data_IF_861515258329
#
_entry.id   IF_861515258329
#
_cell.length_a   1.000
_cell.length_b   1.000
_cell.length_c   1.000
_cell.angle_alpha   90.00
_cell.angle_beta   90.00
_cell.angle_gamma   90.00
#
_symmetry.space_group_name_H-M   'P 1'
#
loop_
_entity.id
_entity.type
_entity.pdbx_description
1 polymer ?
#
# COMPACT_ATOMS: atom_id res chain seq x y z
N UNK A 1 11.83 29.68 11.76
CA UNK A 1 10.56 28.32 11.38
C UNK A 1 9.78 28.14 12.01
N UNK A 2 8.13 27.93 11.72
CA UNK A 2 7.56 27.94 13.18
C UNK A 2 7.26 26.59 13.47
N UNK A 3 6.86 25.16 14.26
CA UNK A 3 6.35 24.22 14.94
C UNK A 3 6.08 23.48 13.52
N UNK A 4 5.12 23.47 12.27
CA UNK A 4 4.38 23.56 11.61
C UNK A 4 5.38 22.94 10.42
N UNK A 5 6.63 24.00 10.26
CA UNK A 5 7.81 24.04 9.23
C UNK A 5 8.64 22.92 9.23
N UNK A 6 8.61 22.68 10.73
CA UNK A 6 9.61 21.08 10.64
C UNK A 6 8.72 19.85 10.81
N UNK A 7 7.53 19.92 11.18
CA UNK A 7 7.04 18.64 11.20
C UNK A 7 6.57 18.32 9.44
N UNK A 8 6.47 19.45 9.03
CA UNK A 8 6.17 19.41 7.36
C UNK A 8 7.88 18.90 6.42
N UNK A 9 8.77 19.27 6.87
CA UNK A 9 10.26 18.61 6.98
C UNK A 9 10.24 17.22 7.53
N UNK A 10 9.93 16.86 8.52
CA UNK A 10 9.63 15.36 8.68
C UNK A 10 9.23 14.54 8.12
N UNK A 11 7.60 15.30 7.82
CA UNK A 11 7.29 14.27 6.20
C UNK A 11 7.71 14.18 5.46
N UNK A 12 8.45 15.37 4.94
CA UNK A 12 8.79 15.16 3.50
C UNK A 12 10.35 14.39 3.58
N UNK A 13 10.74 14.00 4.67
CA UNK A 13 11.97 13.27 4.86
C UNK A 13 11.13 11.73 5.15
N UNK A 14 10.19 11.14 5.64
CA UNK A 14 9.31 10.18 5.97
C UNK A 14 9.04 9.34 4.39
N UNK A 15 8.91 10.66 3.71
CA UNK A 15 8.17 10.01 1.74
C UNK A 15 9.42 9.70 1.11
N UNK A 16 10.61 9.77 1.92
CA UNK A 16 11.87 8.99 0.73
C UNK A 16 12.14 7.69 1.38
N UNK A 17 11.29 7.02 2.45
CA UNK A 17 11.39 5.39 2.48
C UNK A 17 10.69 4.82 1.66
N UNK A 18 9.84 5.23 0.95
CA UNK A 18 8.57 4.88 0.05
C UNK A 18 9.13 3.49 -0.64
N UNK A 19 8.29 2.44 -0.27
CA UNK A 19 8.73 1.38 -1.30
C UNK A 19 9.95 0.12 -0.63
N UNK A 20 10.59 0.98 0.27
CA UNK A 20 11.87 0.45 1.19
C UNK A 20 11.23 0.00 2.40
N UNK A 21 10.37 0.45 3.64
CA UNK A 21 9.67 0.30 4.48
C UNK A 21 9.25 -0.88 4.73
N UNK A 22 8.24 -1.05 3.78
CA UNK A 22 7.64 -2.22 4.21
C UNK A 22 7.85 -3.51 4.65
N UNK A 23 7.48 -4.16 5.76
CA UNK A 23 5.58 -3.54 6.22
C UNK A 23 6.24 -2.96 7.19
N UNK A 24 7.29 -1.89 7.86
CA UNK A 24 7.31 -0.93 8.78
C UNK A 24 6.87 0.50 7.93
N UNK A 25 6.23 1.51 8.88
CA UNK A 25 6.14 2.92 8.29
C UNK A 25 7.04 3.23 8.19
N UNK A 26 6.79 4.63 6.98
CA UNK A 26 7.16 5.46 6.88
C UNK A 26 7.20 6.75 7.81
N UNK A 27 8.63 6.91 8.28
CA UNK A 27 8.92 7.75 9.60
C UNK A 27 10.05 9.08 8.96
N UNK A 28 9.82 9.77 9.45
CA UNK A 28 10.91 11.02 9.43
C UNK A 28 10.89 11.78 10.81
N UNK A 29 11.82 12.31 11.14
CA UNK A 29 12.52 12.88 11.97
C UNK A 29 13.62 14.24 11.97
N UNK A 30 12.93 14.94 12.65
CA UNK A 30 13.61 16.46 12.88
C UNK A 30 13.98 16.98 14.16
N UNK A 31 15.61 17.50 14.36
CA UNK A 31 16.01 17.95 16.02
C UNK A 31 16.27 19.43 15.63
N UNK A 32 15.80 20.02 16.21
CA UNK A 32 15.79 21.78 16.32
C UNK A 32 16.42 22.11 17.56
N UNK A 33 17.45 22.99 17.68
CA UNK A 33 17.74 23.79 18.63
C UNK A 33 18.60 25.41 17.90
N UNK A 34 17.62 25.90 19.32
CA UNK A 34 17.80 27.16 18.89
C UNK A 34 17.20 28.09 17.89
N UNK A 35 16.15 27.33 17.42
CA UNK A 35 15.40 27.47 15.85
C UNK A 35 16.20 27.24 14.47
N UNK A 36 17.34 26.02 15.09
CA UNK A 36 18.20 25.79 13.55
C UNK A 36 18.14 24.50 13.84
N UNK A 37 17.40 23.59 12.54
CA UNK A 37 17.90 22.55 12.71
C UNK A 37 19.17 21.49 12.76
N UNK A 38 19.66 20.90 13.49
CA UNK A 38 20.95 20.52 13.87
C UNK A 38 21.22 18.91 13.71
N UNK A 39 20.02 17.78 13.53
CA UNK A 39 20.14 16.70 13.35
C UNK A 39 18.73 16.61 12.54
N UNK A 40 18.68 15.35 11.33
CA UNK A 40 17.70 15.14 10.50
C UNK A 40 17.73 13.33 10.13
N UNK A 41 16.72 12.75 10.25
CA UNK A 41 16.42 11.28 9.38
C UNK A 41 15.03 10.37 9.10
N UNK A 42 15.39 10.02 8.43
CA UNK A 42 13.89 9.03 7.96
C UNK A 42 14.33 7.32 8.09
N UNK A 43 13.46 6.77 8.10
CA UNK A 43 13.36 4.98 8.03
C UNK A 43 13.79 4.83 6.47
N UNK A 44 15.03 4.35 6.50
CA UNK A 44 15.41 4.16 5.07
C UNK A 44 14.98 2.89 4.43
N UNK A 45 15.15 1.84 5.18
CA UNK A 45 14.74 0.53 4.85
C UNK A 45 14.76 -0.79 5.94
N UNK A 46 13.52 -1.33 5.40
CA UNK A 46 13.00 -2.47 6.90
C UNK A 46 13.71 -3.30 7.16
N UNK A 47 14.52 -2.81 8.71
CA UNK A 47 15.39 -3.68 9.51
C UNK A 47 16.54 -2.86 10.00
N UNK A 48 16.99 -1.74 9.27
CA UNK A 48 17.39 -0.41 9.22
C UNK A 48 17.26 0.12 10.34
N UNK A 49 17.68 1.46 10.85
CA UNK A 49 17.80 2.43 11.75
C UNK A 49 16.20 3.18 11.91
N UNK A 50 15.56 3.33 12.70
CA UNK A 50 14.42 4.26 12.58
C UNK A 50 14.74 5.59 12.80
N UNK A 51 14.22 6.82 12.16
CA UNK A 51 14.24 7.77 11.63
C UNK A 51 14.76 8.98 13.45
N UNK A 52 14.45 8.40 13.78
CA UNK A 52 15.39 9.49 15.16
C UNK A 52 16.38 8.80 15.40
N UNK A 53 17.05 7.66 15.22
CA UNK A 53 18.02 7.03 15.41
C UNK A 53 19.32 7.67 14.02
N UNK A 54 18.40 7.61 12.72
CA UNK A 54 19.18 8.43 11.98
C UNK A 54 19.06 9.89 12.15
N UNK A 55 18.30 10.36 12.87
CA UNK A 55 18.07 11.99 12.95
C UNK A 55 19.17 12.43 13.88
N UNK A 56 19.60 11.33 15.28
CA UNK A 56 20.47 11.46 16.30
C UNK A 56 22.10 11.42 15.86
N UNK A 57 21.90 10.03 15.09
CA UNK A 57 23.10 9.71 13.87
C UNK A 57 23.99 10.85 12.93
N UNK A 58 23.09 12.20 12.86
CA UNK A 58 23.21 13.18 11.58
C UNK A 58 23.43 14.43 12.55
N UNK A 59 23.70 14.22 13.97
CA UNK A 59 23.87 15.59 15.30
C UNK A 59 25.04 16.21 14.60
N UNK A 60 24.67 17.84 14.03
CA UNK A 60 25.67 18.34 14.22
C UNK A 60 26.44 18.95 15.42
N UNK A 61 25.46 18.99 16.59
CA UNK A 61 25.91 19.34 17.84
C UNK A 61 25.38 18.87 18.81
N UNK A 62 25.30 18.49 20.30
CA UNK A 62 24.52 18.49 21.21
C UNK A 62 22.95 18.87 21.15
N UNK A 63 22.31 17.43 21.50
CA UNK A 63 20.97 17.34 21.18
C UNK A 63 20.18 18.06 22.42
N UNK A 64 21.34 18.12 23.40
CA UNK A 64 20.55 18.47 25.14
C UNK A 64 19.73 19.99 25.04
N UNK A 65 18.88 19.60 25.48
CA UNK A 65 17.70 21.17 25.53
C UNK A 65 17.26 21.14 24.37
N UNK A 66 17.35 20.28 22.97
CA UNK A 66 16.41 20.41 22.26
C UNK A 66 15.22 20.07 21.96
N UNK A 67 14.41 20.13 20.86
CA UNK A 67 12.99 19.62 20.14
C UNK A 67 13.25 18.75 18.97
N UNK A 68 12.63 17.40 19.46
CA UNK A 68 12.50 16.50 18.21
C UNK A 68 10.76 16.74 17.27
N UNK A 69 11.07 16.97 16.25
CA UNK A 69 9.93 16.05 15.79
C UNK A 69 9.65 14.85 14.75
N UNK A 70 9.00 14.16 15.31
CA UNK A 70 8.63 13.10 14.64
C UNK A 70 7.38 12.70 14.04
N UNK A 71 7.33 12.00 12.85
CA UNK A 71 5.81 11.78 11.96
C UNK A 71 5.03 10.87 12.60
N UNK A 72 5.42 10.16 13.58
CA UNK A 72 5.00 8.85 14.18
C UNK A 72 5.08 8.68 15.58
N UNK A 73 4.60 8.29 16.83
CA UNK A 73 4.72 7.87 17.98
C UNK A 73 6.47 7.02 18.27
N UNK A 74 6.97 7.55 19.02
CA UNK A 74 8.62 6.77 18.85
C UNK A 74 8.00 5.72 19.30
N UNK A 75 9.11 4.47 19.35
CA UNK A 75 9.02 2.68 19.57
C UNK A 75 9.89 2.67 21.18
N UNK A 76 8.89 1.94 22.04
CA UNK A 76 9.25 1.79 23.11
C UNK A 76 9.53 0.41 23.91
N UNK A 77 9.90 -0.16 22.33
CA UNK A 77 10.12 -2.13 22.99
C UNK A 77 11.62 -2.35 21.96
N UNK A 78 11.91 -3.46 22.48
CA UNK A 78 13.25 -3.82 22.03
C UNK A 78 12.88 -4.71 20.74
N UNK A 79 12.91 -4.47 19.59
CA UNK A 79 12.96 -5.27 18.23
C UNK A 79 14.39 -5.98 17.82
N UNK A 80 14.40 -5.26 16.53
CA UNK A 80 15.88 -5.91 16.08
C UNK A 80 16.52 -4.59 16.53
N UNK A 81 15.95 -3.28 16.89
CA UNK A 81 16.45 -2.34 17.19
C UNK A 81 16.77 -2.03 18.59
N UNK A 82 17.33 -1.33 19.47
CA UNK A 82 17.07 -0.84 20.56
C UNK A 82 15.77 0.43 20.90
N UNK A 83 14.86 0.77 21.54
CA UNK A 83 13.50 1.54 21.47
C UNK A 83 14.31 2.98 20.87
N UNK A 84 13.66 3.61 20.40
CA UNK A 84 14.01 5.45 19.91
C UNK A 84 13.23 6.36 21.26
N UNK A 85 12.43 5.80 22.44
CA UNK A 85 12.56 6.86 23.13
C UNK A 85 13.49 6.70 24.11
N UNK A 86 14.60 5.73 24.52
CA UNK A 86 15.62 5.66 25.50
C UNK A 86 17.00 6.14 24.39
N UNK A 87 17.10 5.99 23.18
CA UNK A 87 17.73 7.01 22.43
C UNK A 87 17.31 8.68 22.66
N UNK A 88 16.48 8.91 22.66
CA UNK A 88 15.81 10.59 22.82
C UNK A 88 16.19 11.10 24.16
N UNK A 89 15.64 10.43 25.09
CA UNK A 89 16.16 10.40 26.54
C UNK A 89 17.46 10.73 26.84
N UNK A 90 18.36 9.70 26.37
CA UNK A 90 19.86 9.72 26.43
C UNK A 90 20.33 11.05 25.76
N UNK A 91 19.78 11.13 25.09
CA UNK A 91 20.26 12.93 24.63
C UNK A 91 19.88 13.62 24.76
N UNK A 92 19.17 13.82 26.06
CA UNK A 92 18.33 14.82 26.59
C UNK A 92 17.95 15.86 26.18
N UNK A 93 17.00 15.46 24.95
CA UNK A 93 16.00 16.19 24.37
C UNK A 93 14.89 16.44 25.58
N UNK A 94 14.78 17.75 25.27
CA UNK A 94 13.72 18.61 26.14
C UNK A 94 12.43 18.25 25.78
N UNK A 95 12.10 17.99 24.45
CA UNK A 95 10.34 18.36 24.06
C UNK A 95 10.51 17.61 22.61
N UNK A 96 9.43 16.43 22.65
CA UNK A 96 9.08 15.87 21.84
C UNK A 96 8.05 16.30 21.27
N UNK A 97 7.74 16.41 19.58
CA UNK A 97 6.22 16.96 18.88
C UNK A 97 6.39 15.60 17.85
N UNK A 98 4.62 15.06 18.30
CA UNK A 98 4.51 14.11 17.63
C UNK A 98 3.55 13.80 17.02
N UNK A 99 3.49 13.42 15.85
CA UNK A 99 2.52 13.84 14.56
C UNK A 99 1.04 12.57 14.54
N UNK A 100 1.47 11.19 14.48
CA UNK A 100 0.71 10.09 14.47
C UNK A 100 0.72 9.64 15.55
N UNK A 101 -0.25 8.83 16.27
CA UNK A 101 -0.23 7.74 17.58
C UNK A 101 0.06 6.52 16.51
N UNK A 102 0.82 5.62 17.12
CA UNK A 102 1.51 4.17 16.65
C UNK A 102 0.17 3.42 17.40
N UNK A 103 -0.88 2.49 16.29
CA UNK A 103 -1.91 1.98 16.91
C UNK A 103 -1.42 0.36 16.86
N UNK A 104 -0.94 0.20 17.19
CA UNK A 104 0.04 -0.56 17.66
C UNK A 104 0.14 -1.16 18.95
N UNK A 105 -0.41 -2.43 19.61
CA UNK A 105 -0.90 -2.07 20.94
C UNK A 105 0.53 -2.48 21.53
N UNK A 106 1.38 -2.66 21.12
CA UNK A 106 3.07 -2.89 21.56
C UNK A 106 3.46 -1.10 21.91
N UNK A 107 2.83 -0.25 21.27
CA UNK A 107 3.55 1.03 21.65
C UNK A 107 2.65 1.67 22.15
N UNK A 108 1.75 1.82 21.89
CA UNK A 108 0.02 3.16 21.30
C UNK A 108 0.39 3.36 22.86
N UNK A 109 0.70 4.61 23.31
CA UNK A 109 0.62 5.67 24.12
C UNK A 109 1.71 5.14 25.63
N UNK A 110 2.41 4.18 24.66
CA UNK A 110 3.42 3.23 26.06
C UNK A 110 5.19 4.24 25.84
N UNK A 111 4.96 5.04 24.90
CA UNK A 111 6.22 5.50 23.99
C UNK A 111 6.52 6.98 24.78
N UNK A 112 5.02 7.91 24.67
CA UNK A 112 4.55 9.35 25.30
C UNK A 112 4.65 9.01 26.89
N UNK A 113 4.18 8.28 27.45
CA UNK A 113 4.51 7.83 28.89
C UNK A 113 5.65 7.76 29.23
N UNK A 114 6.45 6.99 28.62
CA UNK A 114 7.99 6.85 29.07
C UNK A 114 8.83 7.92 28.65
N UNK A 115 8.10 8.68 27.91
CA UNK A 115 8.99 9.87 27.72
C UNK A 115 8.84 11.27 28.70
N UNK A 116 7.44 11.30 29.04
CA UNK A 116 6.93 12.11 30.14
C UNK A 116 7.05 11.54 31.51
N UNK A 117 7.09 10.45 31.71
CA UNK A 117 8.38 10.18 32.99
C UNK A 117 9.83 10.30 33.30
N UNK A 118 10.04 10.50 32.19
CA UNK A 118 11.71 10.58 31.78
C UNK A 118 12.07 12.34 32.22
N UNK A 119 10.60 13.32 32.64
CA UNK A 119 10.67 14.64 32.20
C UNK A 119 10.57 15.45 31.33
N UNK A 120 10.38 14.99 29.54
CA UNK A 120 10.59 15.37 28.84
C UNK A 120 9.18 15.85 28.40
N UNK A 121 8.45 17.10 27.74
CA UNK A 121 7.40 17.85 27.60
C UNK A 121 7.35 16.73 26.00
N UNK A 122 6.33 16.09 25.87
CA UNK A 122 5.51 15.50 25.06
C UNK A 122 4.29 16.17 24.11
N UNK A 123 3.84 16.65 22.91
CA UNK A 123 3.36 16.97 22.19
C UNK A 123 2.45 16.08 21.26
N UNK A 124 1.35 15.77 22.07
CA UNK A 124 0.80 14.53 20.63
C UNK A 124 -0.29 15.10 19.79
N UNK A 125 -0.19 14.43 18.54
CA UNK A 125 -1.08 14.88 17.65
C UNK A 125 -1.28 15.55 16.79
N UNK A 126 0.23 16.68 16.51
CA UNK A 126 0.26 17.72 15.85
C UNK A 126 0.63 17.05 14.41
N UNK A 127 -0.49 18.02 13.94
CA UNK A 127 -0.54 17.86 12.46
C UNK A 127 -0.98 16.18 11.77
N UNK A 128 -1.77 15.63 12.99
CA UNK A 128 -2.10 14.22 12.57
C UNK A 128 -2.61 13.49 11.44
N UNK A 129 -3.80 14.62 10.61
CA UNK A 129 -4.23 14.38 9.68
C UNK A 129 -3.10 13.89 8.05
N UNK A 130 -2.09 14.88 8.21
CA UNK A 130 -1.00 15.05 7.77
C UNK A 130 0.38 13.76 7.62
N UNK A 131 0.29 13.22 9.06
CA UNK A 131 0.96 12.50 9.22
C UNK A 131 0.13 10.94 9.13
N UNK A 132 -1.05 10.75 9.24
CA UNK A 132 -1.86 9.63 8.97
C UNK A 132 -1.91 9.28 7.87
N UNK A 133 -1.84 10.43 7.09
CA UNK A 133 -2.19 9.63 5.35
C UNK A 133 -0.71 9.81 4.91
N UNK A 134 0.67 9.60 5.46
CA UNK A 134 1.55 8.83 5.60
C UNK A 134 1.68 6.94 5.21
N UNK A 135 0.64 7.05 5.90
CA UNK A 135 1.18 5.66 6.23
C UNK A 135 -0.34 4.85 6.28
N UNK A 136 -1.44 4.82 5.96
CA UNK A 136 -2.31 4.22 5.72
C UNK A 136 -2.63 2.90 5.75
N UNK A 137 -1.17 2.48 4.89
CA UNK A 137 -0.72 0.76 4.82
C UNK A 137 -0.62 -0.15 6.03
N UNK A 138 -0.06 0.75 6.97
CA UNK A 138 0.89 0.72 7.68
C UNK A 138 -0.41 0.45 9.15
N UNK A 139 -1.38 1.34 9.34
CA UNK A 139 -2.18 1.67 9.68
C UNK A 139 -3.38 0.28 9.69
N UNK A 140 -3.72 0.34 8.19
CA UNK A 140 -4.57 -0.86 7.85
C UNK A 140 -3.72 -2.64 8.72
N UNK A 141 -2.88 -2.51 7.96
CA UNK A 141 -2.05 -3.98 8.29
C UNK A 141 -1.77 -4.41 9.95
N UNK A 142 -1.51 -3.43 10.53
CA UNK A 142 -1.02 -3.63 11.98
C UNK A 142 -2.75 -3.63 12.98
N UNK A 143 -3.58 -3.25 12.35
CA UNK A 143 -4.67 -3.50 12.93
C UNK A 143 -5.76 -4.80 12.53
N UNK A 144 -5.54 -4.84 11.38
CA UNK A 144 -6.65 -6.04 10.55
C UNK A 144 -5.63 -7.49 10.34
N UNK A 145 -4.14 -7.39 10.13
CA UNK A 145 -3.26 -8.48 10.05
C UNK A 145 -3.95 -8.78 8.43
N UNK A 146 -4.14 -7.84 7.53
CA UNK A 146 -4.56 -8.42 5.91
C UNK A 146 -3.75 -6.93 5.34
N UNK A 147 -3.78 -7.46 4.29
CA UNK A 147 -2.91 -6.43 3.40
C UNK A 147 -3.92 -5.49 3.38
N UNK A 148 -3.63 -3.87 2.85
CA UNK A 148 -3.91 -2.91 2.23
C UNK A 148 -4.09 -3.15 0.98
N UNK A 149 -5.66 -3.16 0.10
CA UNK A 149 -5.39 -3.29 -0.92
C UNK A 149 -6.05 -1.65 -2.12
N UNK A 150 -4.61 -1.57 -2.62
CA UNK A 150 -5.05 -0.64 -3.55
C UNK A 150 -5.83 -0.92 -5.09
N UNK A 151 -7.02 -0.68 -5.85
CA UNK A 151 -7.26 -1.04 -6.82
C UNK A 151 -7.16 0.17 -8.10
N UNK A 152 -6.32 -0.67 -9.05
CA UNK A 152 -5.80 0.90 -9.87
C UNK A 152 -6.30 0.07 -11.45
N UNK A 153 -6.46 0.81 -11.79
CA UNK A 153 -7.33 0.43 -13.33
C UNK A 153 -6.96 2.17 -13.98
N UNK A 154 -6.98 1.99 -15.60
CA UNK A 154 -6.57 2.62 -16.56
C UNK A 154 -7.64 2.35 -17.71
N UNK A 155 -8.64 3.71 -17.54
CA UNK A 155 -9.88 3.35 -18.62
C UNK A 155 -9.65 4.65 -19.89
N UNK A 156 -10.63 4.47 -20.41
CA UNK A 156 -11.09 5.67 -21.19
C UNK A 156 -11.79 6.71 -20.88
N UNK A 157 -12.00 8.05 -21.43
CA UNK A 157 -13.00 8.65 -20.58
C UNK A 157 -14.73 8.17 -20.59
N UNK A 158 -14.75 7.22 -22.04
CA UNK A 158 -16.29 6.61 -21.94
C UNK A 158 -16.12 5.09 -20.90
N UNK A 159 -15.73 5.10 -20.17
CA UNK A 159 -15.02 3.81 -19.11
C UNK A 159 -14.72 2.77 -19.77
N UNK A 160 -13.88 2.22 -20.76
CA UNK A 160 -12.98 1.00 -21.28
C UNK A 160 -11.83 1.31 -21.10
N UNK A 161 -12.06 -0.06 -20.56
CA UNK A 161 -10.30 -0.47 -20.73
C UNK A 161 -9.62 -1.65 -21.84
N UNK A 162 -10.74 -2.12 -22.36
CA UNK A 162 -10.15 -2.39 -24.14
C UNK A 162 -10.80 -1.92 -25.02
N UNK A 163 -10.96 -2.15 -26.46
CA UNK A 163 -11.46 -1.90 -27.77
C UNK A 163 -12.19 -3.05 -27.53
N UNK A 164 -13.03 -2.58 -29.03
CA UNK A 164 -13.74 -4.10 -29.15
C UNK A 164 -13.25 -5.57 -29.52
N UNK A 165 -12.01 -5.39 -29.80
CA UNK A 165 -11.05 -6.20 -30.15
C UNK A 165 -10.49 -6.77 -28.90
N UNK A 166 -10.65 -6.30 -28.33
CA UNK A 166 -9.36 -6.61 -26.54
C UNK A 166 -8.45 -5.98 -26.29
N UNK A 167 -7.67 -5.32 -27.24
CA UNK A 167 -6.83 -4.44 -27.60
C UNK A 167 -7.06 -3.39 -26.59
N UNK A 168 -5.58 -3.77 -25.47
CA UNK A 168 -5.81 -2.56 -24.42
C UNK A 168 -4.36 -1.60 -24.78
N UNK A 169 -3.68 -1.88 -24.94
CA UNK A 169 -2.13 -0.96 -25.08
C UNK A 169 -2.08 0.01 -25.85
N UNK A 170 -1.98 1.31 -25.69
CA UNK A 170 -1.83 1.88 -24.30
C UNK A 170 -2.88 3.05 -24.17
N UNK A 171 -3.69 2.81 -23.37
CA UNK A 171 -5.08 3.73 -22.85
C UNK A 171 -4.66 4.80 -22.32
N UNK A 172 -3.40 5.04 -21.41
CA UNK A 172 -3.42 6.27 -20.88
C UNK A 172 -1.63 6.37 -21.21
N UNK A 173 -1.54 7.50 -21.31
CA UNK A 173 0.16 8.39 -21.33
C UNK A 173 1.26 7.55 -20.54
N UNK A 174 2.28 8.65 -20.89
CA UNK A 174 3.44 7.79 -20.72
C UNK A 174 3.97 8.25 -19.27
N UNK A 175 3.08 9.65 -18.64
CA UNK A 175 3.37 10.02 -17.46
C UNK A 175 2.64 9.29 -16.72
N UNK A 176 1.18 8.43 -16.60
CA UNK A 176 0.18 7.52 -15.87
C UNK A 176 1.30 6.03 -15.70
N UNK A 177 1.79 5.78 -17.21
CA UNK A 177 2.25 4.50 -16.77
C UNK A 177 3.73 4.56 -15.98
N UNK A 178 4.19 5.67 -16.17
CA UNK A 178 5.39 5.73 -15.01
C UNK A 178 5.25 5.83 -13.66
N UNK A 179 3.81 6.61 -13.35
CA UNK A 179 3.30 6.48 -12.01
C UNK A 179 3.02 4.78 -11.72
N UNK A 180 2.73 4.28 -12.42
CA UNK A 180 2.33 2.86 -12.38
C UNK A 180 3.51 2.09 -11.95
N UNK A 181 4.34 2.43 -12.52
CA UNK A 181 5.98 1.82 -12.02
C UNK A 181 6.22 2.15 -10.71
N UNK A 182 6.22 3.36 -10.29
CA UNK A 182 6.33 3.72 -8.64
C UNK A 182 5.42 3.22 -7.88
N UNK A 183 4.12 2.88 -8.29
CA UNK A 183 2.94 1.90 -7.64
C UNK A 183 3.32 0.82 -7.24
N UNK A 184 3.83 0.32 -8.39
CA UNK A 184 4.70 -1.02 -8.35
C UNK A 184 5.72 -1.09 -7.45
N UNK A 185 6.48 -0.30 -6.77
CA UNK A 185 7.32 -0.17 -5.91
C UNK A 185 7.00 -0.24 -4.80
N UNK A 186 5.85 0.99 -4.34
CA UNK A 186 5.63 0.91 -3.07
C UNK A 186 4.94 -0.24 -2.35
N UNK A 187 4.34 -0.84 -3.02
CA UNK A 187 3.02 -1.71 -2.67
C UNK A 187 3.82 -3.34 -2.59
N UNK A 188 4.01 -4.50 -1.55
CA UNK A 188 4.52 -5.65 -1.64
C UNK A 188 3.91 -6.57 -2.15
N UNK A 189 2.89 -6.27 -2.87
CA UNK A 189 2.23 -7.10 -3.74
C UNK A 189 1.51 -6.38 -4.88
N UNK A 190 1.33 -7.07 -6.13
CA UNK A 190 0.46 -7.13 -7.46
C UNK A 190 -0.16 -8.22 -7.18
N UNK A 191 -1.26 -8.06 -7.84
CA UNK A 191 -2.87 -9.03 -8.05
C UNK A 191 -3.20 -9.04 -9.29
N UNK A 192 -3.21 -10.12 -9.57
CA UNK A 192 -3.33 -9.89 -11.06
C UNK A 192 -4.90 -11.12 -11.09
N UNK A 193 -6.09 -10.84 -12.43
CA UNK A 193 -6.60 -12.07 -12.37
C UNK A 193 -5.85 -13.36 -13.71
N UNK A 194 -6.34 -14.41 -13.58
CA UNK A 194 -5.97 -15.17 -14.36
C UNK A 194 -6.09 -14.79 -16.16
N UNK A 195 -7.17 -14.17 -15.85
CA UNK A 195 -7.91 -14.11 -17.46
C UNK A 195 -6.66 -12.60 -18.26
N UNK A 196 -6.24 -12.09 -17.08
CA UNK A 196 -5.15 -10.65 -17.98
C UNK A 196 -3.91 -11.63 -18.03
N UNK A 197 -3.70 -12.37 -17.43
CA UNK A 197 -2.37 -13.32 -17.84
C UNK A 197 -2.55 -14.12 -19.10
N UNK A 198 -3.83 -14.89 -19.45
CA UNK A 198 -3.94 -15.29 -20.99
C UNK A 198 -4.19 -14.22 -22.01
N UNK A 199 -4.38 -13.12 -21.75
CA UNK A 199 -4.60 -12.09 -22.54
C UNK A 199 -3.10 -11.48 -22.80
N UNK A 200 -2.77 -10.77 -22.32
CA UNK A 200 -1.65 -10.09 -22.13
C UNK A 200 -0.34 -10.66 -22.06
N UNK A 201 -0.01 -11.93 -21.15
CA UNK A 201 1.33 -12.50 -20.68
C UNK A 201 2.21 -11.76 -20.02
N UNK A 202 1.63 -11.11 -19.20
CA UNK A 202 2.20 -9.94 -18.26
C UNK A 202 3.52 -10.30 -18.34
N UNK A 203 4.39 -9.46 -17.36
CA UNK A 203 5.71 -9.63 -16.17
C UNK A 203 5.18 -9.23 -15.09
N UNK A 204 4.35 -8.55 -14.62
CA UNK A 204 3.55 -7.65 -13.38
C UNK A 204 4.71 -7.50 -12.57
N UNK A 205 5.94 -6.72 -13.13
CA UNK A 205 7.11 -6.53 -12.24
C UNK A 205 7.39 -4.77 -12.65
N UNK A 206 8.61 -4.33 -11.88
CA UNK A 206 8.66 -3.05 -11.91
C UNK A 206 10.09 -3.21 -13.20
N UNK A 207 10.06 -2.21 -13.60
CA UNK A 207 10.89 -1.77 -15.17
C UNK A 207 11.98 -0.50 -14.54
N UNK A 208 11.75 0.18 -13.68
CA UNK A 208 12.91 1.04 -13.07
C UNK A 208 13.72 0.04 -12.70
N UNK A 209 15.27 0.53 -13.10
CA UNK A 209 16.74 -0.09 -12.83
C UNK A 209 16.58 0.66 -10.78
N UNK A 210 17.05 -0.33 -10.13
CA UNK A 210 17.25 -0.41 -8.87
C UNK A 210 16.32 -0.16 -8.32
N UNK A 211 14.75 -0.01 -8.52
CA UNK A 211 13.79 -0.55 -7.35
C UNK A 211 13.05 -1.97 -8.07
N UNK A 212 12.76 -2.21 -6.74
CA UNK A 212 11.96 -3.22 -5.84
C UNK A 212 10.78 -3.71 -6.48
N UNK A 213 10.79 -5.20 -7.25
CA UNK A 213 9.17 -5.53 -7.32
C UNK A 213 8.60 -6.20 -6.84
N UNK A 214 7.78 -6.26 -6.72
CA UNK A 214 6.47 -6.32 -5.94
C UNK A 214 6.32 -8.02 -6.13
N UNK A 215 5.60 -8.63 -5.03
CA UNK A 215 5.52 -10.17 -4.93
C UNK A 215 4.16 -10.42 -6.13
N UNK A 216 4.17 -11.50 -7.04
CA UNK A 216 3.15 -11.41 -7.90
C UNK A 216 1.90 -12.83 -7.60
N UNK A 217 0.95 -12.18 -7.45
CA UNK A 217 -0.36 -12.56 -6.66
C UNK A 217 -1.43 -13.16 -8.08
N UNK A 218 -1.83 -13.83 -8.18
CA UNK A 218 -2.89 -14.53 -9.19
C UNK A 218 -4.09 -15.51 -8.90
N UNK A 219 -4.70 -14.88 -9.16
CA UNK A 219 -5.85 -15.12 -8.48
C UNK A 219 -6.43 -16.53 -10.01
N UNK A 220 -6.39 -17.44 -10.27
CA UNK A 220 -6.40 -18.80 -10.87
C UNK A 220 -7.42 -20.31 -10.72
N UNK A 221 -8.42 -19.37 -10.24
CA UNK A 221 -9.29 -20.73 -9.41
C UNK A 221 -9.35 -22.09 -10.36
N UNK A 222 -9.07 -22.31 -11.83
CA UNK A 222 -8.68 -23.54 -12.45
C UNK A 222 -7.49 -23.99 -12.74
N UNK A 223 -6.41 -23.19 -11.90
CA UNK A 223 -4.74 -23.72 -12.60
C UNK A 223 -4.91 -23.41 -14.12
N UNK A 224 -5.58 -22.45 -14.41
CA UNK A 224 -5.11 -22.25 -16.22
C UNK A 224 -3.99 -21.54 -16.61
N UNK A 225 -3.26 -20.92 -15.69
CA UNK A 225 -1.60 -20.58 -16.18
C UNK A 225 -0.94 -21.32 -16.78
N UNK A 226 -0.46 -20.76 -18.02
CA UNK A 226 0.41 -21.21 -18.80
C UNK A 226 2.04 -21.52 -18.77
N UNK A 227 2.51 -23.17 -18.44
CA UNK A 227 3.38 -23.19 -18.07
C UNK A 227 4.88 -22.64 -18.68
N UNK A 228 4.35 -22.04 -19.52
CA UNK A 228 5.52 -21.69 -20.43
C UNK A 228 5.33 -19.59 -20.76
N UNK A 229 4.63 -19.20 -19.69
CA UNK A 229 4.20 -17.72 -19.48
C UNK A 229 5.73 -17.26 -18.95
N UNK A 230 5.82 -15.86 -19.10
CA UNK A 230 7.07 -15.08 -18.88
C UNK A 230 6.98 -14.86 -16.79
N UNK A 231 5.50 -14.82 -16.51
CA UNK A 231 5.32 -15.20 -15.44
C UNK A 231 5.85 -15.93 -14.52
N UNK A 232 5.57 -17.43 -15.44
CA UNK A 232 6.30 -18.77 -14.41
C UNK A 232 8.17 -19.07 -15.00
N UNK A 233 7.96 -18.48 -16.18
CA UNK A 233 9.19 -18.82 -16.55
C UNK A 233 10.44 -17.65 -15.84
N UNK A 234 9.78 -16.69 -15.28
CA UNK A 234 10.53 -15.64 -14.64
C UNK A 234 10.51 -15.76 -12.40
N UNK A 235 10.02 -17.12 -12.40
CA UNK A 235 9.55 -17.12 -10.83
C UNK A 235 10.60 -17.01 -9.69
N UNK A 236 11.82 -17.98 -10.31
CA UNK A 236 12.92 -17.75 -9.71
C UNK A 236 13.22 -16.63 -9.70
N UNK A 237 12.99 -15.70 -10.09
CA UNK A 237 13.84 -13.88 -9.86
C UNK A 237 12.41 -13.40 -9.23
N UNK A 238 11.33 -13.46 -9.45
CA UNK A 238 10.27 -13.04 -8.58
C UNK A 238 9.51 -13.68 -8.09
N UNK A 239 9.37 -13.60 -6.33
CA UNK A 239 8.10 -14.30 -5.97
C UNK A 239 6.89 -14.35 -6.86
N UNK A 240 6.41 -15.38 -7.05
CA UNK A 240 5.34 -15.56 -7.31
C UNK A 240 4.03 -16.87 -6.92
N UNK A 241 3.05 -16.01 -6.23
CA UNK A 241 2.46 -16.97 -5.61
C UNK A 241 0.92 -17.38 -6.63
N UNK A 242 0.33 -18.48 -6.96
CA UNK A 242 -0.64 -18.78 -7.44
C UNK A 242 -1.82 -18.97 -6.57
N UNK A 243 -3.21 -18.51 -6.08
CA UNK A 243 -3.82 -18.86 -5.16
C UNK A 243 -5.07 -19.84 -6.44
N UNK A 244 -5.65 -20.67 -6.10
CA UNK A 244 -6.32 -21.48 -7.07
C UNK A 244 -7.62 -22.32 -6.04
N UNK A 245 -8.55 -22.53 -6.71
CA UNK A 245 -9.63 -23.83 -6.13
C UNK A 245 -9.19 -25.07 -6.20
N UNK A 246 -9.66 -25.89 -5.31
CA UNK A 246 -9.78 -27.21 -5.26
C UNK A 246 -10.47 -27.66 -6.26
N UNK A 247 -10.39 -28.55 -7.30
CA UNK A 247 -10.58 -29.43 -8.55
C UNK A 247 -9.22 -30.66 -8.62
N UNK A 248 -10.34 -31.27 -8.80
CA UNK A 248 -9.81 -33.37 -9.22
C UNK A 248 -8.27 -33.15 -9.76
N UNK A 249 -8.20 -32.26 -10.58
CA UNK A 249 -7.01 -32.66 -11.94
C UNK A 249 -5.68 -31.50 -11.49
N UNK A 250 -5.41 -31.22 -10.19
CA UNK A 250 -4.31 -29.60 -9.93
C UNK A 250 -3.41 -30.45 -9.93
N UNK A 251 -3.02 -31.37 -9.63
CA UNK A 251 -2.10 -31.92 -8.46
C UNK A 251 -0.70 -32.13 -9.53
N UNK A 252 -0.77 -32.61 -10.23
CA UNK A 252 0.40 -32.62 -11.70
C UNK A 252 0.78 -31.34 -11.77
N UNK A 253 -0.01 -30.43 -11.78
CA UNK A 253 0.33 -29.29 -12.39
C UNK A 253 0.90 -28.58 -11.65
N UNK A 254 0.19 -28.67 -10.50
CA UNK A 254 0.83 -27.44 -9.06
C UNK A 254 2.28 -28.52 -9.09
N UNK A 255 2.25 -29.34 -8.94
CA UNK A 255 3.87 -30.22 -9.29
C UNK A 255 4.87 -29.28 -9.93
N UNK A 256 4.35 -29.01 -10.74
CA UNK A 256 5.28 -28.47 -12.36
C UNK A 256 5.65 -27.19 -11.72
N UNK A 257 4.46 -26.31 -11.19
CA UNK A 257 4.53 -24.78 -10.78
C UNK A 257 5.87 -24.97 -9.93
N UNK A 258 5.31 -25.71 -8.60
CA UNK A 258 6.35 -25.76 -8.03
C UNK A 258 7.94 -25.77 -8.27
N UNK A 259 7.86 -27.24 -9.17
CA UNK A 259 9.48 -27.16 -9.81
C UNK A 259 10.19 -25.87 -10.84
N UNK A 260 9.37 -25.04 -11.44
CA UNK A 260 9.40 -23.96 -11.59
C UNK A 260 9.60 -22.63 -10.98
N UNK A 261 9.53 -22.98 -9.48
CA UNK A 261 9.61 -22.01 -8.20
C UNK A 261 8.55 -21.04 -7.87
N UNK A 262 7.47 -21.23 -8.73
CA UNK A 262 6.26 -21.06 -8.29
C UNK A 262 4.92 -21.79 -7.28
N UNK A 263 4.84 -20.88 -5.75
CA UNK A 263 3.91 -20.86 -4.67
C UNK A 263 2.66 -21.03 -5.21
N UNK A 264 2.01 -22.05 -5.18
CA UNK A 264 0.82 -22.14 -5.25
C UNK A 264 -0.37 -22.70 -3.55
N UNK A 265 -1.50 -21.92 -3.70
CA UNK A 265 -2.14 -22.07 -2.66
C UNK A 265 -3.65 -22.18 -2.56
N UNK A 266 -4.49 -23.65 -2.25
CA UNK A 266 -5.46 -23.53 -2.48
C UNK A 266 -6.38 -22.85 -1.69
N UNK A 267 -7.17 -21.82 -2.21
CA UNK A 267 -8.54 -20.59 -1.58
C UNK A 267 -9.88 -20.84 -1.87
N UNK A 268 -10.30 -22.13 -1.52
CA UNK A 268 -11.52 -22.37 -2.33
C UNK A 268 -12.49 -21.32 -1.54
N UNK A 269 -13.74 -21.10 -2.18
CA UNK A 269 -14.85 -21.12 -1.34
C UNK A 269 -15.86 -22.15 -1.84
N UNK A 270 -17.36 -21.81 -1.06
CA UNK A 270 -18.24 -22.99 -2.03
C UNK A 270 -18.72 -22.78 -3.66
N UNK A 271 -18.28 -22.27 -4.87
CA UNK A 271 -18.94 -21.81 -5.67
C UNK A 271 -17.36 -22.57 -6.58
N UNK A 272 -16.84 -23.17 -5.43
CA UNK A 272 -15.16 -23.61 -6.72
C UNK A 272 -14.27 -22.60 -7.13
N UNK A 273 -14.67 -20.77 -6.24
CA UNK A 273 -13.94 -19.76 -7.11
C UNK A 273 -13.08 -19.23 -6.14
N UNK A 274 -11.90 -19.02 -6.33
CA UNK A 274 -10.49 -18.39 -5.81
C UNK A 274 -11.50 -17.41 -4.20
N UNK A 275 -11.34 -17.89 -2.79
CA UNK A 275 -11.93 -16.73 -1.78
C UNK A 275 -10.69 -15.81 -1.15
N UNK A 276 -11.29 -14.68 -1.72
CA UNK A 276 -10.63 -13.26 -1.80
C UNK A 276 -10.30 -13.09 -0.16
N UNK A 277 -11.09 -13.55 0.68
CA UNK A 277 -10.63 -12.86 1.92
C UNK A 277 -9.87 -14.17 3.07
N UNK A 278 -9.91 -15.78 2.81
CA UNK A 278 -9.06 -16.18 3.10
C UNK A 278 -7.68 -16.21 2.03
N UNK A 279 -7.72 -16.07 0.75
CA UNK A 279 -6.55 -14.95 0.33
C UNK A 279 -5.28 -14.19 0.83
N UNK A 280 -6.19 -13.18 1.48
CA UNK A 280 -5.70 -11.58 1.99
C UNK A 280 -5.06 -12.20 3.57
N UNK A 281 -6.10 -13.11 4.28
CA UNK A 281 -5.14 -13.66 5.30
C UNK A 281 -4.20 -14.10 5.23
N UNK A 282 -4.20 -15.35 4.46
CA UNK A 282 -3.00 -16.20 4.17
C UNK A 282 -1.49 -15.18 4.07
N UNK A 283 -2.03 -13.96 2.95
CA UNK A 283 -0.89 -12.63 2.75
C UNK A 283 -0.47 -12.30 3.85
N UNK A 284 -1.56 -11.72 4.84
CA UNK A 284 -1.33 -11.07 5.93
C UNK A 284 -0.30 -11.64 6.64
N UNK A 285 -0.61 -13.30 7.13
CA UNK A 285 0.39 -14.12 7.68
C UNK A 285 1.47 -14.12 7.33
N UNK A 286 1.84 -14.52 6.05
CA UNK A 286 3.29 -14.20 5.13
C UNK A 286 3.75 -12.71 5.11
N UNK A 287 3.45 -12.08 5.99
CA UNK A 287 3.42 -10.63 6.06
C UNK A 287 3.98 -9.60 5.01
N UNK A 288 2.93 -9.74 4.03
CA UNK A 288 2.68 -9.14 2.67
C UNK A 288 1.99 -7.82 3.53
N UNK A 289 1.82 -6.81 3.53
CA UNK A 289 1.35 -5.58 3.79
C UNK A 289 0.11 -4.83 2.88
N UNK A 290 0.44 -5.37 2.06
CA UNK A 290 -0.35 -4.43 0.79
C UNK A 290 -0.16 -4.97 -0.68
N UNK A 291 -1.15 -4.63 -1.45
CA UNK A 291 -1.44 -5.11 -2.11
C UNK A 291 -2.11 -4.20 -3.74
N UNK A 292 -1.05 -4.15 -4.65
CA UNK A 292 -1.92 -3.05 -5.51
C UNK A 292 -2.76 -4.52 -6.86
N UNK A 293 -4.06 -3.62 -6.58
CA UNK A 293 -4.55 -4.74 -7.78
C UNK A 293 -4.44 -4.11 -8.97
N UNK A 294 -4.37 -4.98 -9.94
CA UNK A 294 -4.15 -4.55 -10.95
C UNK A 294 -4.97 -5.32 -11.89
N UNK A 295 -6.61 -5.85 -11.70
CA UNK A 295 -7.70 -6.78 -12.37
C UNK A 295 -8.12 -6.36 -13.55
N UNK A 296 -8.53 -7.22 -14.11
CA UNK A 296 -9.41 -7.51 -15.14
C UNK A 296 -11.09 -7.20 -14.29
N UNK A 297 -12.18 -6.46 -14.99
CA UNK A 297 -13.07 -6.34 -14.64
C UNK A 297 -14.09 -7.10 -13.83
N UNK A 298 -13.50 -8.28 -13.93
CA UNK A 298 -14.03 -9.76 -13.26
C UNK A 298 -13.40 -9.58 -11.31
N UNK A 299 -12.71 -9.86 -11.47
CA UNK A 299 -11.21 -9.50 -10.46
C UNK A 299 -12.09 -8.22 -9.55
N UNK A 300 -12.11 -7.08 -10.43
CA UNK A 300 -12.22 -6.32 -9.53
C UNK A 300 -13.38 -5.60 -8.99
N UNK A 301 -14.65 -6.84 -9.42
CA UNK A 301 -15.96 -6.43 -9.00
C UNK A 301 -16.01 -7.45 -7.75
N UNK A 302 -15.63 -8.97 -8.02
CA UNK A 302 -14.78 -9.62 -6.71
C UNK A 302 -14.47 -9.03 -5.83
N UNK A 303 -13.50 -8.53 -5.93
CA UNK A 303 -12.55 -7.99 -4.47
C UNK A 303 -13.55 -7.51 -3.82
N UNK A 304 -14.43 -6.10 -4.60
CA UNK A 304 -15.52 -5.00 -4.05
C UNK A 304 -16.50 -5.79 -3.62
N UNK A 305 -16.98 -6.30 -3.87
CA UNK A 305 -17.71 -7.87 -3.20
C UNK A 305 -17.20 -8.12 -2.40
N UNK A 306 -16.19 -8.92 -2.21
CA UNK A 306 -15.33 -9.34 -1.11
C UNK A 306 -14.94 -8.49 0.08
N UNK A 307 -15.26 -7.35 0.33
CA UNK A 307 -15.21 -5.82 1.14
C UNK A 307 -13.33 -5.85 1.30
N UNK A 308 -12.74 -6.75 0.39
CA UNK A 308 -11.16 -6.02 0.51
C UNK A 308 -10.21 -5.11 0.18
N UNK A 309 -11.21 -4.27 -0.78
CA UNK A 309 -10.48 -2.80 -1.30
C UNK A 309 -10.32 -1.60 -0.58
N UNK A 310 -9.61 -1.36 -0.29
CA UNK A 310 -9.33 -0.05 0.56
C UNK A 310 -9.73 0.91 -0.21
N UNK A 311 -8.95 1.55 -1.25
CA UNK A 311 -8.86 2.45 -1.70
C UNK A 311 -8.75 2.33 -3.51
N UNK A 312 -8.98 2.80 -4.41
CA UNK A 312 -9.23 2.72 -5.83
C UNK A 312 -8.59 4.39 -6.31
N UNK A 313 -7.84 3.79 -7.53
CA UNK A 313 -7.27 4.63 -7.97
C UNK A 313 -7.72 4.48 -9.93
N UNK A 314 -8.22 5.52 -10.10
CA UNK A 314 -8.39 5.20 -11.38
C UNK A 314 -7.77 6.27 -12.30
N UNK A 315 -7.21 5.97 -13.64
CA UNK A 315 -6.56 6.78 -14.60
C UNK A 315 -7.23 7.01 -15.69
N UNK A 316 -7.64 8.12 -16.16
CA UNK A 316 -8.51 8.42 -16.82
C UNK A 316 -8.17 9.28 -18.13
N UNK A 317 -8.02 8.34 -19.21
CA UNK A 317 -7.22 9.12 -20.55
C UNK A 317 -8.63 10.15 -21.48
N UNK A 318 -8.13 10.87 -22.05
CA UNK A 318 -9.09 11.97 -22.61
C UNK A 318 -9.28 11.26 -24.47
N UNK A 319 -10.17 9.75 -24.24
CA UNK A 319 -10.04 9.20 -25.20
C UNK A 319 -11.46 8.55 -25.14
N UNK A 320 -11.89 7.94 -26.18
CA UNK A 320 -13.28 7.30 -26.49
C UNK A 320 -13.62 5.94 -27.45
N UNK A 321 -13.24 5.34 -26.79
CA UNK A 321 -13.37 3.62 -27.26
C UNK A 321 -14.85 3.55 -27.96
N UNK A 322 -16.03 3.66 -27.09
CA UNK A 322 -17.18 3.30 -27.47
C UNK A 322 -17.04 1.49 -27.20
N UNK A 323 -18.46 0.97 -27.83
CA UNK A 323 -18.31 -0.41 -28.24
C UNK A 323 -19.33 -0.62 -27.22
N UNK A 324 -20.53 -1.32 -27.42
CA UNK A 324 -20.90 -1.80 -26.45
C UNK A 324 -21.15 -3.34 -25.49
N UNK A 325 -19.73 -4.25 -26.12
CA UNK A 325 -19.83 -5.22 -25.86
C UNK A 325 -17.85 -5.12 -25.31
N UNK A 326 -17.29 -3.93 -25.00
CA UNK A 326 -16.59 -3.28 -24.64
C UNK A 326 -15.58 -3.77 -22.85
N UNK A 327 -15.18 -4.37 -22.42
CA UNK A 327 -14.41 -4.23 -21.57
C UNK A 327 -14.20 -3.16 -20.41
N UNK A 328 -14.87 -3.12 -19.27
CA UNK A 328 -14.79 -1.85 -18.05
C UNK A 328 -14.18 -2.19 -17.09
N UNK A 329 -14.02 -1.21 -16.09
CA UNK A 329 -13.21 -1.23 -14.81
C UNK A 329 -13.74 -2.53 -13.70
N UNK A 330 -14.80 -2.26 -14.14
CA UNK A 330 -15.69 -3.21 -12.73
C UNK A 330 -16.25 -3.53 -13.60
N UNK A 331 -16.83 -5.22 -13.99
CA UNK A 331 -17.84 -6.13 -14.30
C UNK A 331 -18.89 -6.52 -13.54
N UNK A 332 -19.45 -8.26 -13.39
CA UNK A 332 -19.75 -8.91 -12.58
C UNK A 332 -21.38 -8.90 -13.39
N UNK A 333 -21.89 -8.91 -11.72
CA UNK A 333 -23.57 -9.35 -12.31
C UNK A 333 -23.80 -7.53 -12.07
N UNK A 334 -23.18 -6.49 -11.31
CA UNK A 334 -23.49 -5.09 -11.08
C UNK A 334 -24.51 -4.89 -10.37
N UNK A 335 -25.02 -4.03 -9.90
CA UNK A 335 -26.33 -3.17 -8.59
C UNK A 335 -27.60 -3.25 -9.29
N UNK A 336 -28.56 -3.67 -8.58
CA UNK A 336 -30.05 -3.62 -8.98
C UNK A 336 -30.35 -2.34 -8.89
N UNK A 337 -30.18 -1.16 -8.04
CA UNK A 337 -30.25 0.43 -7.28
C UNK A 337 -29.17 0.67 -7.59
N UNK A 338 -29.10 2.40 -7.42
CA UNK A 338 -27.97 3.25 -7.24
C UNK A 338 -27.55 2.81 -5.57
N UNK A 339 -28.57 2.69 -4.90
CA UNK A 339 -28.24 2.51 -3.38
C UNK A 339 -27.30 1.60 -2.74
N UNK A 340 -27.10 0.40 -3.93
CA UNK A 340 -26.35 -0.66 -3.72
C UNK A 340 -25.04 -0.65 -4.26
N UNK A 341 -25.09 0.61 -4.44
CA UNK A 341 -23.20 1.15 -4.94
C UNK A 341 -22.38 0.93 -3.96
N UNK A 342 -21.16 0.38 -4.37
CA UNK A 342 -19.80 0.80 -3.18
C UNK A 342 -20.03 2.60 -3.18
N UNK A 343 -19.67 2.59 -2.27
CA UNK A 343 -19.61 4.26 -1.80
C UNK A 343 -18.02 4.16 -1.96
N UNK A 344 -18.03 5.54 -2.56
CA UNK A 344 -16.40 6.06 -2.78
C UNK A 344 -16.20 7.90 -1.83
N UNK A 345 -15.23 7.92 -1.21
CA UNK A 345 -14.76 9.26 -1.11
C UNK A 345 -13.74 9.74 -1.41
N UNK A 346 -14.22 10.13 -2.51
CA UNK A 346 -13.00 11.06 -3.23
C UNK A 346 -12.16 11.83 -2.48
N UNK A 347 -10.47 11.60 -2.56
CA UNK A 347 -9.75 12.35 -1.38
C UNK A 347 -8.35 13.24 -2.41
N UNK A 348 -8.15 12.59 -3.82
CA UNK A 348 -7.67 13.60 -4.17
C UNK A 348 -7.55 13.44 -5.87
N UNK A 349 -7.59 14.56 -6.92
CA UNK A 349 -7.88 14.55 -8.27
C UNK A 349 -6.85 15.50 -8.65
N UNK A 350 -6.00 14.61 -9.16
CA UNK A 350 -4.42 15.25 -10.15
C UNK A 350 -4.64 14.47 -11.82
N UNK A 351 -3.97 16.02 -12.31
CA UNK A 351 -3.41 15.73 -13.48
C UNK A 351 -2.37 15.10 -14.16
N UNK A 352 -2.13 13.95 -14.75
CA UNK A 352 -0.84 13.00 -14.77
C UNK A 352 -0.47 13.03 -16.25
N UNK A 353 0.66 14.07 -17.14
CA UNK A 353 0.67 14.28 -18.18
C UNK A 353 -0.83 14.68 -18.86
N UNK A 354 -1.38 13.71 -19.76
CA UNK A 354 -2.55 14.19 -20.53
C UNK A 354 -3.60 13.51 -19.57
N UNK A 355 -3.56 12.31 -18.69
CA UNK A 355 -4.40 11.51 -18.00
C UNK A 355 -4.82 12.89 -16.59
N UNK A 356 -6.01 12.24 -16.28
CA UNK A 356 -6.27 12.38 -14.81
C UNK A 356 -6.27 11.47 -14.00
N UNK A 357 -6.06 11.32 -13.00
CA UNK A 357 -6.03 10.26 -11.44
C UNK A 357 -6.93 10.67 -10.73
N UNK A 358 -7.75 9.56 -10.61
CA UNK A 358 -9.10 10.10 -9.15
C UNK A 358 -8.25 9.26 -8.24
N UNK A 359 -8.26 9.26 -6.99
CA UNK A 359 -7.87 8.05 -6.10
C UNK A 359 -9.30 8.94 -4.57
N UNK A 360 -9.78 7.76 -4.32
CA UNK A 360 -10.91 7.63 -3.70
C UNK A 360 -10.65 6.51 -2.50
N UNK A 361 -11.03 6.73 -1.17
CA UNK A 361 -11.56 5.74 -0.25
C UNK A 361 -13.08 5.13 -0.13
N UNK A 362 -12.69 3.40 -0.16
CA UNK A 362 -13.92 2.91 -0.45
C UNK A 362 -14.77 3.20 1.10
N UNK A 363 -15.77 3.27 1.44
CA UNK A 363 -16.50 3.63 2.74
C UNK A 363 -16.73 2.32 2.94
N UNK A 364 -16.61 2.04 4.74
CA UNK A 364 -17.13 1.12 4.86
C UNK A 364 -18.42 0.99 5.98
N UNK A 365 -19.01 0.13 5.97
CA UNK A 365 -20.38 0.44 6.19
C UNK A 365 -20.74 1.43 7.53
N UNK A 366 -19.78 1.33 8.24
CA UNK A 366 -19.79 2.57 9.91
C UNK A 366 -19.48 3.92 9.01
N UNK A 367 -19.37 4.34 8.36
CA UNK A 367 -18.93 5.65 7.03
C UNK A 367 -20.20 6.13 6.68
N UNK A 368 -20.99 5.22 6.56
CA UNK A 368 -22.09 4.87 5.52
C UNK A 368 -23.33 5.88 6.16
N UNK A 369 -23.53 5.83 7.20
CA UNK A 369 -24.18 6.55 8.22
C UNK A 369 -23.54 7.92 8.58
N UNK A 370 -22.43 8.00 8.69
CA UNK A 370 -21.79 9.17 8.88
C UNK A 370 -21.93 10.17 7.65
N UNK A 371 -21.86 9.85 6.78
CA UNK A 371 -22.09 10.45 5.29
C UNK A 371 -23.60 10.62 5.05
N UNK A 372 -24.65 10.15 5.29
CA UNK A 372 -26.07 10.41 5.23
C UNK A 372 -26.54 10.98 6.18
N UNK A 373 -25.92 11.97 7.05
CA UNK A 373 -26.07 12.80 7.85
C UNK A 373 -25.33 14.36 7.66
N UNK A 374 -24.50 14.04 6.77
CA UNK A 374 -24.47 15.10 6.11
C UNK A 374 -24.64 16.23 4.62
N UNK A 375 -25.39 15.07 4.04
CA UNK A 375 -26.26 15.23 2.89
C UNK A 375 -27.48 15.94 3.17
#
# INVERSE_FOLDING_TARGET
MTDQNYMLQAIQLAKQGEGWTNPNPMVGAVIVKNGRIIGKGYHKKCGELHAERNAIASLTESAEGATIYVTLEPCCHYGKTPPCTEAIIEQKIKRVVIGSRDPNPKVSGKGIKMLQEAGIEVIEDFMREECDRLNPVFFHYITTKTPYVVMKYAMTLDGKIATKTGASKWITGEAARAEVQHMRHRYMGIMAGIGTVLADDPMLNVRVEGWKSPIRILCDSGLRIPLDGQIVKSAGKYRTIVAYADSENTEAKRKRLHEMGVETICCSDENNQVDLKKLMKYLGEEGIDSILLEGGGTLNDSALRAGIVQEVQAFIAPKLFGGMNSKTPVEGIGVRFPSEAVKLKCVDICQVGEDIRITCQVCGKEQEEACLQES
#
